data_IF_984027197153
#
_entry.id   IF_984027197153
#
_cell.length_a   1.000
_cell.length_b   1.000
_cell.length_c   1.000
_cell.angle_alpha   90.00
_cell.angle_beta   90.00
_cell.angle_gamma   90.00
#
_symmetry.space_group_name_H-M   'P 1'
#
loop_
_entity.id
_entity.type
_entity.pdbx_description
1 polymer ?
#
# COMPACT_ATOMS: atom_id res chain seq x y z
N UNK A 1 43.03 37.44 -20.94
CA UNK A 1 41.54 36.59 -20.30
C UNK A 1 40.51 36.66 -20.51
N UNK A 2 39.66 37.63 -21.15
CA UNK A 2 38.62 38.09 -21.37
C UNK A 2 37.49 37.01 -22.42
N UNK A 3 39.22 36.72 -23.52
CA UNK A 3 38.08 36.15 -24.81
C UNK A 3 37.94 34.75 -24.28
N UNK A 4 39.02 33.80 -23.37
CA UNK A 4 39.02 32.46 -23.21
C UNK A 4 37.58 31.85 -22.31
N UNK A 5 37.28 33.28 -21.36
CA UNK A 5 36.53 32.57 -20.55
C UNK A 5 35.25 32.90 -21.13
N UNK A 6 34.56 34.32 -22.58
CA UNK A 6 33.77 34.49 -23.52
C UNK A 6 33.45 32.76 -24.25
N UNK A 7 34.33 32.77 -24.17
CA UNK A 7 34.64 30.94 -25.41
C UNK A 7 33.55 29.88 -24.43
N UNK A 8 34.33 29.85 -23.07
CA UNK A 8 34.13 28.74 -22.22
C UNK A 8 32.48 29.00 -21.20
N UNK A 9 31.80 30.53 -21.79
CA UNK A 9 30.45 30.62 -21.38
C UNK A 9 29.54 30.44 -22.17
N UNK A 10 29.93 30.37 -23.65
CA UNK A 10 29.57 29.94 -24.56
C UNK A 10 29.18 28.53 -24.82
N UNK A 11 30.58 27.49 -24.48
CA UNK A 11 30.61 26.23 -24.97
C UNK A 11 29.69 25.59 -23.97
N UNK A 12 29.20 25.98 -22.82
CA UNK A 12 28.61 25.59 -21.77
C UNK A 12 27.21 25.07 -22.59
N UNK A 13 26.34 26.29 -22.67
CA UNK A 13 25.52 26.07 -23.12
C UNK A 13 25.03 25.47 -24.61
N UNK A 14 25.74 25.28 -25.10
CA UNK A 14 25.75 24.87 -26.81
C UNK A 14 25.80 23.17 -26.49
N UNK A 15 26.99 22.96 -25.54
CA UNK A 15 26.81 21.20 -25.39
C UNK A 15 25.51 21.02 -24.65
N UNK A 16 25.06 21.58 -23.81
CA UNK A 16 23.59 21.34 -23.18
C UNK A 16 22.48 21.22 -24.50
N UNK A 17 22.90 21.84 -25.40
CA UNK A 17 21.54 21.94 -26.62
C UNK A 17 21.60 20.46 -26.81
N UNK A 18 23.26 20.19 -27.41
CA UNK A 18 23.57 19.49 -28.12
C UNK A 18 23.18 18.22 -27.10
N UNK A 19 23.62 18.09 -26.46
CA UNK A 19 22.95 16.95 -25.27
C UNK A 19 21.44 16.47 -25.63
N UNK A 20 20.52 17.48 -25.35
CA UNK A 20 19.68 17.24 -25.11
C UNK A 20 18.99 17.18 -26.40
N UNK A 21 19.36 17.52 -27.92
CA UNK A 21 19.40 17.53 -29.10
C UNK A 21 19.10 15.82 -29.55
N UNK A 22 20.51 15.48 -28.93
CA UNK A 22 20.88 13.65 -28.70
C UNK A 22 19.57 12.72 -28.28
N UNK A 23 19.64 13.35 -27.47
CA UNK A 23 18.63 12.59 -26.24
C UNK A 23 17.30 12.70 -26.64
N UNK A 24 16.75 13.71 -27.35
CA UNK A 24 15.58 13.85 -27.93
C UNK A 24 15.38 12.64 -29.49
N UNK A 25 16.29 12.90 -30.16
CA UNK A 25 16.67 12.18 -31.67
C UNK A 25 16.69 10.40 -31.37
N UNK A 26 17.41 9.97 -30.13
CA UNK A 26 17.88 8.89 -29.88
C UNK A 26 16.37 7.97 -29.23
N UNK A 27 15.49 9.33 -28.60
CA UNK A 27 14.34 8.97 -28.09
C UNK A 27 13.15 8.82 -29.30
N UNK A 28 13.32 9.45 -30.02
CA UNK A 28 12.53 9.09 -31.45
C UNK A 28 12.78 8.25 -32.05
N UNK A 29 14.30 7.57 -32.66
CA UNK A 29 14.60 6.82 -33.42
C UNK A 29 15.21 5.35 -32.96
N UNK A 30 15.42 5.18 -31.76
CA UNK A 30 15.75 3.96 -30.94
C UNK A 30 14.79 3.30 -30.45
N UNK A 31 14.70 1.90 -30.17
CA UNK A 31 13.62 1.12 -29.51
C UNK A 31 12.39 1.64 -29.26
N UNK A 32 11.86 1.62 -31.01
CA UNK A 32 10.45 1.98 -30.52
C UNK A 32 9.21 1.31 -30.52
N UNK A 33 9.37 -0.05 -30.45
CA UNK A 33 8.32 -1.32 -30.52
C UNK A 33 9.15 -2.05 -29.01
N UNK A 34 7.79 -2.54 -28.37
CA UNK A 34 8.55 -3.63 -27.53
C UNK A 34 9.10 -4.48 -27.14
N UNK A 35 9.22 -5.39 -28.53
CA UNK A 35 10.40 -6.01 -28.68
C UNK A 35 11.64 -5.60 -28.65
N UNK A 36 11.57 -4.57 -28.73
CA UNK A 36 12.71 -3.77 -28.66
C UNK A 36 13.73 -2.97 -27.73
N UNK A 37 12.71 -2.89 -26.80
CA UNK A 37 12.84 -2.72 -25.00
C UNK A 37 13.38 -3.31 -24.34
N UNK A 38 14.47 -2.44 -23.24
CA UNK A 38 15.13 -3.89 -22.60
C UNK A 38 14.26 -4.99 -21.76
N UNK A 39 14.53 -5.73 -21.58
CA UNK A 39 13.70 -7.03 -20.70
C UNK A 39 12.64 -6.50 -19.04
N UNK A 40 13.83 -6.13 -18.55
CA UNK A 40 13.08 -5.38 -17.78
C UNK A 40 11.86 -4.15 -17.91
N UNK A 41 11.87 -3.27 -18.99
CA UNK A 41 10.77 -2.66 -19.25
C UNK A 41 9.58 -3.40 -20.06
N UNK A 42 9.98 -4.68 -20.88
CA UNK A 42 9.25 -5.43 -21.19
C UNK A 42 8.68 -6.04 -19.97
N UNK A 43 8.88 -6.55 -18.82
CA UNK A 43 8.34 -7.47 -17.90
C UNK A 43 7.58 -6.04 -17.18
N UNK A 44 8.40 -4.75 -16.79
CA UNK A 44 7.30 -4.20 -16.46
C UNK A 44 5.76 -3.80 -16.82
N UNK A 45 5.61 -3.65 -18.35
CA UNK A 45 4.54 -3.84 -19.10
C UNK A 45 4.11 -4.44 -19.06
N UNK A 46 4.63 -5.50 -19.20
CA UNK A 46 3.59 -7.19 -19.10
C UNK A 46 2.80 -6.87 -17.66
N UNK A 47 3.20 -6.98 -16.27
CA UNK A 47 3.20 -6.34 -15.16
C UNK A 47 2.09 -5.57 -15.04
N UNK A 48 2.07 -4.82 -15.80
CA UNK A 48 0.90 -3.21 -15.79
C UNK A 48 -0.19 -3.68 -16.80
N UNK A 49 0.15 -4.51 -17.69
CA UNK A 49 -1.10 -5.21 -18.38
C UNK A 49 -1.93 -6.31 -17.31
N UNK A 50 -1.36 -6.76 -16.75
CA UNK A 50 -2.03 -7.45 -15.96
C UNK A 50 -2.54 -7.21 -14.61
N UNK A 51 -1.96 -6.20 -13.99
CA UNK A 51 -3.29 -4.96 -13.82
C UNK A 51 -4.02 -4.37 -13.94
N UNK A 52 -3.91 -3.58 -15.54
CA UNK A 52 -5.25 -2.85 -16.08
C UNK A 52 -5.89 -4.06 -16.10
N UNK A 53 -5.85 -5.51 -16.86
CA UNK A 53 -6.69 -6.37 -16.76
C UNK A 53 -7.76 -7.10 -15.81
N UNK A 54 -7.26 -6.79 -14.65
CA UNK A 54 -7.73 -7.39 -13.23
C UNK A 54 -8.58 -6.04 -13.09
N UNK A 55 -8.20 -4.83 -13.29
CA UNK A 55 -9.48 -3.72 -12.72
C UNK A 55 -10.34 -3.71 -14.03
N UNK A 56 -9.92 -4.13 -15.37
CA UNK A 56 -11.22 -3.92 -16.17
C UNK A 56 -12.14 -5.50 -16.10
N UNK A 57 -11.53 -6.62 -15.44
CA UNK A 57 -12.58 -7.78 -15.27
C UNK A 57 -13.51 -7.82 -13.69
N UNK A 58 -12.07 -7.19 -12.53
CA UNK A 58 -12.75 -7.76 -11.29
C UNK A 58 -12.90 -6.56 -10.46
N UNK A 59 -12.91 -5.25 -10.76
CA UNK A 59 -12.77 -4.52 -10.35
C UNK A 59 -13.68 -4.14 -9.02
N UNK A 60 -14.51 -4.33 -9.24
CA UNK A 60 -15.78 -4.75 -7.37
C UNK A 60 -14.91 -6.13 -6.93
N UNK A 61 -14.59 -6.78 -6.88
CA UNK A 61 -13.35 -7.83 -6.36
C UNK A 61 -12.01 -7.05 -5.64
N UNK A 62 -11.89 -6.26 -6.59
CA UNK A 62 -10.40 -5.45 -6.43
C UNK A 62 -10.91 -4.24 -5.09
N UNK A 63 -12.14 -3.28 -4.93
CA UNK A 63 -12.47 -2.32 -4.35
C UNK A 63 -13.89 -2.28 -4.47
N UNK A 64 -14.10 -1.44 -5.45
CA UNK A 64 -15.55 -0.68 -6.28
C UNK A 64 -15.38 -0.70 -8.28
N UNK A 65 -16.66 -1.20 -8.21
CA UNK A 65 -16.84 -0.75 -10.13
C UNK A 65 -16.60 0.47 -10.30
N UNK A 66 -16.61 1.67 -9.10
CA UNK A 66 -16.58 3.04 -9.31
C UNK A 66 -14.77 3.52 -9.53
N UNK A 67 -13.86 2.25 -8.70
CA UNK A 67 -12.47 2.20 -8.69
C UNK A 67 -11.45 1.77 -10.03
N UNK A 68 -11.59 2.72 -11.12
CA UNK A 68 -10.82 2.73 -12.73
C UNK A 68 -9.13 2.55 -11.86
N UNK A 69 -8.53 2.06 -12.05
CA UNK A 69 -7.11 2.62 -11.74
C UNK A 69 -6.62 2.57 -12.67
N UNK A 70 -6.62 1.43 -13.82
CA UNK A 70 -6.11 1.08 -15.49
C UNK A 70 -6.28 2.62 -16.41
N UNK A 71 -7.37 3.52 -15.98
CA UNK A 71 -7.77 4.85 -16.44
C UNK A 71 -6.83 5.99 -15.53
N UNK A 72 -6.23 5.67 -14.85
CA UNK A 72 -5.43 6.97 -14.24
C UNK A 72 -4.12 7.16 -14.58
N UNK A 73 -3.68 8.78 -14.53
CA UNK A 73 -2.28 9.00 -15.30
C UNK A 73 -0.86 8.22 -14.69
N UNK A 74 -0.51 7.65 -15.29
CA UNK A 74 0.70 6.96 -14.58
C UNK A 74 1.92 7.50 -15.67
N UNK A 75 3.34 7.44 -15.07
CA UNK A 75 4.59 8.02 -15.47
C UNK A 75 5.59 6.93 -13.89
N UNK A 76 5.90 5.94 -15.30
CA UNK A 76 6.67 4.43 -15.05
C UNK A 76 8.20 5.01 -15.15
N UNK A 77 9.34 5.08 -13.73
CA UNK A 77 10.21 5.92 -14.01
C UNK A 77 11.46 4.65 -14.07
N UNK A 78 12.34 4.54 -15.09
CA UNK A 78 12.78 3.47 -14.81
C UNK A 78 14.45 3.80 -14.14
N UNK A 79 14.65 2.94 -13.09
CA UNK A 79 16.19 3.23 -12.55
C UNK A 79 16.82 2.12 -12.03
N UNK A 80 18.10 2.00 -11.45
CA UNK A 80 18.65 0.34 -11.56
C UNK A 80 18.47 -0.22 -10.34
N UNK A 81 18.00 0.76 -9.07
CA UNK A 81 18.18 0.17 -7.56
C UNK A 81 16.79 1.23 -6.86
N UNK A 82 16.70 0.70 -6.03
CA UNK A 82 15.37 1.89 -4.91
C UNK A 82 16.48 3.31 -4.56
N UNK A 83 15.53 4.13 -4.71
CA UNK A 83 15.52 5.34 -4.76
C UNK A 83 17.10 5.91 -5.58
N UNK A 84 17.34 5.43 -7.07
CA UNK A 84 18.27 5.52 -7.85
C UNK A 84 18.08 7.00 -8.33
N UNK A 85 19.12 7.67 -8.24
CA UNK A 85 19.14 9.05 -9.16
C UNK A 85 19.65 8.98 -10.42
N UNK A 86 19.83 7.78 -10.60
CA UNK A 86 19.86 8.01 -12.39
C UNK A 86 18.68 7.51 -13.23
N UNK A 87 18.04 8.02 -13.70
CA UNK A 87 17.29 7.72 -14.42
C UNK A 87 17.57 7.10 -15.57
N UNK A 88 17.23 5.97 -16.50
CA UNK A 88 17.24 5.64 -17.55
C UNK A 88 15.97 5.88 -18.61
N UNK A 89 14.94 5.27 -18.15
CA UNK A 89 13.76 5.57 -19.47
C UNK A 89 12.76 6.36 -18.54
N UNK A 90 11.67 6.45 -19.19
CA UNK A 90 10.30 6.54 -18.64
C UNK A 90 9.43 6.37 -19.75
N UNK A 91 8.40 6.13 -18.86
CA UNK A 91 7.05 5.20 -19.80
C UNK A 91 5.16 6.24 -19.02
N UNK A 92 4.81 7.18 -19.82
CA UNK A 92 3.80 7.66 -19.43
C UNK A 92 2.91 6.99 -20.37
N UNK A 93 1.62 6.57 -19.55
CA UNK A 93 -0.05 5.94 -19.47
C UNK A 93 -0.60 6.29 -19.60
N UNK A 94 -1.80 6.54 -19.84
CA UNK A 94 -3.27 7.90 -19.97
C UNK A 94 -2.88 9.45 -19.62
N UNK A 95 -1.75 9.81 -20.26
CA UNK A 95 -0.93 10.67 -20.43
C UNK A 95 -1.21 11.47 -21.75
N UNK A 96 -1.70 12.63 -22.10
CA UNK A 96 -1.80 13.10 -23.08
C UNK A 96 -0.55 13.49 -24.39
N UNK A 97 0.41 12.68 -24.44
CA UNK A 97 1.57 12.83 -24.98
C UNK A 97 1.58 12.84 -26.54
N UNK A 98 0.73 12.60 -27.46
CA UNK A 98 1.13 12.68 -29.16
C UNK A 98 1.67 13.33 -29.63
N UNK A 99 1.70 14.65 -29.03
CA UNK A 99 2.29 15.64 -29.98
C UNK A 99 3.66 16.12 -29.05
N UNK A 100 3.97 15.81 -28.75
CA UNK A 100 5.35 16.09 -27.69
C UNK A 100 6.82 15.54 -28.45
N UNK A 101 7.57 16.80 -28.52
CA UNK A 101 8.72 16.72 -29.30
C UNK A 101 9.43 15.89 -28.13
N UNK A 102 9.76 15.65 -26.69
CA UNK A 102 9.75 14.67 -26.13
C UNK A 102 9.55 13.47 -25.63
N UNK A 103 8.62 12.82 -26.32
CA UNK A 103 7.64 12.01 -26.48
C UNK A 103 8.01 10.59 -27.51
N UNK A 104 7.77 9.74 -27.41
CA UNK A 104 7.34 8.25 -28.44
C UNK A 104 6.85 7.31 -28.09
N UNK A 105 5.59 7.48 -28.96
CA UNK A 105 4.76 6.29 -28.68
C UNK A 105 5.51 5.04 -29.57
N UNK A 106 5.23 3.83 -28.59
CA UNK A 106 5.78 2.43 -28.26
C UNK A 106 4.88 1.65 -29.40
N UNK A 107 4.90 1.10 -29.92
CA UNK A 107 4.57 0.12 -30.50
C UNK A 107 4.05 -1.00 -29.95
N UNK A 108 2.65 -0.97 -29.09
CA UNK A 108 2.59 -1.99 -28.27
C UNK A 108 2.08 -3.21 -29.00
N UNK A 109 2.24 -4.66 -28.65
CA UNK A 109 1.32 -5.87 -28.61
C UNK A 109 -0.02 -5.46 -28.57
N UNK A 110 -0.91 -5.50 -28.90
CA UNK A 110 -2.68 -6.40 -29.31
C UNK A 110 -2.79 -6.85 -27.84
N UNK A 111 -2.39 -7.66 -27.69
CA UNK A 111 -2.26 -8.95 -26.80
C UNK A 111 -2.38 -7.99 -25.07
N UNK A 112 -1.32 -7.09 -25.03
CA UNK A 112 -1.14 -6.41 -23.46
C UNK A 112 -2.33 -5.39 -23.26
N UNK A 113 -3.29 -5.04 -24.30
CA UNK A 113 -4.90 -4.43 -24.10
C UNK A 113 -3.97 -3.51 -22.98
N UNK A 114 -3.28 -2.86 -23.25
CA UNK A 114 -2.74 -1.47 -22.88
C UNK A 114 -2.95 -0.13 -23.25
N UNK A 115 -3.44 0.81 -23.02
CA UNK A 115 -3.85 2.02 -23.88
C UNK A 115 -2.28 2.49 -24.37
N UNK A 116 -2.45 3.60 -24.98
CA UNK A 116 -1.02 4.26 -25.88
C UNK A 116 -0.07 4.44 -24.80
N UNK A 117 1.23 3.59 -25.05
CA UNK A 117 2.16 3.47 -24.34
C UNK A 117 3.33 5.05 -24.72
N UNK A 118 3.91 5.92 -24.22
CA UNK A 118 4.61 7.12 -24.74
C UNK A 118 5.81 6.91 -23.66
N UNK A 119 7.24 6.49 -24.53
CA UNK A 119 8.84 6.30 -23.49
C UNK A 119 8.97 8.50 -23.63
N UNK A 120 9.09 9.09 -22.68
CA UNK A 120 9.77 10.01 -22.33
C UNK A 120 11.09 10.08 -22.20
N UNK A 121 12.12 11.10 -23.13
CA UNK A 121 13.29 11.68 -23.41
C UNK A 121 13.61 11.89 -21.77
N UNK A 122 14.75 11.65 -21.71
CA UNK A 122 15.68 11.67 -20.06
C UNK A 122 15.73 13.01 -19.74
N UNK A 123 15.68 14.20 -20.46
CA UNK A 123 15.49 15.51 -20.30
C UNK A 123 14.50 16.27 -20.86
N UNK A 124 13.66 15.62 -20.93
CA UNK A 124 11.66 15.92 -20.82
C UNK A 124 11.73 17.15 -19.50
N UNK A 125 11.73 18.82 -20.16
CA UNK A 125 11.35 19.09 -18.86
C UNK A 125 10.22 18.62 -17.79
N UNK A 126 9.34 18.39 -18.58
CA UNK A 126 8.06 18.17 -17.50
C UNK A 126 8.12 16.93 -16.66
N UNK A 127 9.80 16.39 -16.48
CA UNK A 127 9.81 15.43 -15.96
C UNK A 127 11.36 15.21 -15.18
N UNK A 128 11.44 16.26 -15.31
CA UNK A 128 13.18 16.65 -14.89
C UNK A 128 13.14 16.36 -12.76
N UNK A 129 11.67 16.73 -12.60
CA UNK A 129 11.66 16.75 -10.64
C UNK A 129 11.90 14.90 -10.42
N UNK A 130 11.63 13.74 -11.40
CA UNK A 130 11.64 12.63 -10.77
C UNK A 130 13.53 11.89 -11.02
N UNK A 131 14.37 13.11 -11.40
CA UNK A 131 15.36 12.77 -10.70
C UNK A 131 15.91 12.50 -9.44
N UNK A 132 15.12 12.94 -8.27
CA UNK A 132 15.14 13.40 -7.51
C UNK A 132 15.05 12.05 -6.58
N UNK A 133 15.93 11.79 -5.78
CA UNK A 133 15.70 10.38 -5.08
C UNK A 133 14.33 9.68 -4.55
N UNK A 134 12.95 10.00 -4.85
CA UNK A 134 11.88 9.46 -4.58
C UNK A 134 11.05 8.45 -5.24
N UNK A 135 10.65 7.54 -4.56
CA UNK A 135 10.14 6.76 -5.60
C UNK A 135 9.13 6.88 -6.26
N UNK A 136 7.72 7.18 -5.89
CA UNK A 136 7.02 7.85 -6.42
C UNK A 136 6.07 9.19 -5.45
N UNK A 137 5.06 9.48 -6.18
CA UNK A 137 4.91 11.03 -6.35
C UNK A 137 3.94 11.35 -7.00
N UNK A 138 3.77 12.54 -6.69
CA UNK A 138 2.67 13.74 -8.13
C UNK A 138 3.43 14.23 -8.76
N UNK A 139 3.15 14.65 -10.21
CA UNK A 139 3.65 15.90 -10.88
C UNK A 139 2.50 16.45 -12.11
N UNK A 140 2.46 17.30 -12.71
CA UNK A 140 1.27 17.58 -13.71
C UNK A 140 2.40 17.72 -14.94
N UNK A 141 2.01 16.93 -15.96
CA UNK A 141 1.98 16.77 -17.16
C UNK A 141 0.92 17.47 -17.99
N UNK A 142 1.05 18.61 -18.67
CA UNK A 142 0.00 19.42 -19.72
C UNK A 142 -1.59 19.59 -18.83
N UNK A 143 -1.20 20.28 -17.40
CA UNK A 143 -2.57 20.29 -16.98
C UNK A 143 -3.13 18.76 -16.32
N UNK A 144 -2.24 17.66 -16.31
CA UNK A 144 -2.86 16.17 -15.99
C UNK A 144 -2.24 16.17 -14.56
N UNK A 145 -2.77 16.07 -13.66
CA UNK A 145 -1.94 15.43 -12.36
C UNK A 145 -1.81 13.62 -12.73
N UNK A 146 -0.28 13.75 -12.47
CA UNK A 146 -0.04 12.02 -12.80
C UNK A 146 1.16 11.77 -11.58
N UNK A 147 0.72 10.73 -11.55
CA UNK A 147 1.28 9.54 -10.38
C UNK A 147 2.79 9.24 -11.33
N UNK A 148 3.59 9.34 -10.75
CA UNK A 148 4.83 8.51 -11.34
C UNK A 148 5.44 7.75 -10.37
N UNK A 149 6.19 6.46 -10.38
CA UNK A 149 6.23 5.22 -10.07
C UNK A 149 7.82 4.97 -10.26
N UNK A 150 8.48 4.69 -9.68
CA UNK A 150 10.06 4.05 -10.14
C UNK A 150 10.05 2.73 -9.89
N UNK A 151 10.50 2.00 -10.64
CA UNK A 151 10.46 0.74 -10.88
C UNK A 151 12.12 0.03 -11.27
N UNK A 152 12.72 -0.63 -10.67
CA UNK A 152 14.08 -1.60 -11.04
C UNK A 152 14.00 -3.03 -11.46
N UNK A 153 15.29 -3.69 -11.60
CA UNK A 153 14.96 -4.82 -11.81
C UNK A 153 14.64 -6.22 -10.55
N UNK A 154 15.12 -5.83 -9.66
CA UNK A 154 14.70 -6.36 -8.52
C UNK A 154 13.43 -6.32 -8.11
N UNK A 155 12.58 -5.55 -8.00
CA UNK A 155 11.16 -5.75 -8.18
C UNK A 155 10.40 -6.53 -8.92
N UNK A 156 11.05 -6.94 -10.40
CA UNK A 156 10.23 -7.95 -11.30
C UNK A 156 10.82 -8.96 -10.98
N UNK A 157 12.04 -9.31 -10.42
CA UNK A 157 13.23 -10.87 -10.80
C UNK A 157 12.40 -11.31 -9.39
N UNK A 158 13.06 -10.46 -8.08
CA UNK A 158 13.55 -11.11 -6.93
C UNK A 158 13.25 -9.87 -6.00
N UNK A 159 11.94 -9.68 -5.60
CA UNK A 159 11.49 -8.59 -4.69
C UNK A 159 11.63 -8.67 -3.11
N UNK A 160 11.32 -7.66 -2.61
CA UNK A 160 11.65 -8.07 -1.34
C UNK A 160 9.54 -7.88 -0.74
N UNK A 161 9.74 -8.78 0.26
CA UNK A 161 8.15 -8.88 0.80
C UNK A 161 7.34 -7.55 0.71
N UNK A 162 6.45 -7.67 -0.54
CA UNK A 162 5.14 -6.51 -0.41
C UNK A 162 6.03 -5.24 -1.45
N UNK A 163 7.21 -5.43 -1.88
CA UNK A 163 7.74 -4.60 -2.57
C UNK A 163 8.02 -5.24 -4.33
N UNK A 164 7.26 -6.28 -4.20
CA UNK A 164 6.97 -6.75 -6.05
C UNK A 164 6.19 -5.06 -6.61
N UNK A 165 6.61 -5.09 -8.38
CA UNK A 165 6.49 -3.86 -9.18
C UNK A 165 4.74 -3.50 -8.52
N UNK A 166 3.94 -4.90 -8.52
CA UNK A 166 2.30 -4.74 -8.90
C UNK A 166 1.99 -4.59 -7.26
N UNK A 167 2.28 -4.68 -6.40
CA UNK A 167 1.67 -4.67 -4.97
C UNK A 167 2.43 -3.38 -4.71
N UNK A 168 3.58 -3.16 -4.41
CA UNK A 168 3.83 -1.61 -4.44
C UNK A 168 3.22 -0.06 -4.63
N UNK A 169 3.19 -0.71 -6.38
CA UNK A 169 2.85 0.52 -7.17
C UNK A 169 0.98 0.46 -7.17
N UNK A 170 0.09 -0.66 -6.55
CA UNK A 170 -1.42 -0.30 -6.17
C UNK A 170 -1.40 0.43 -4.94
N UNK A 171 -0.30 -0.25 -4.02
CA UNK A 171 -0.38 0.37 -2.29
C UNK A 171 -0.39 1.90 -2.69
N UNK A 172 0.66 2.19 -3.18
CA UNK A 172 0.97 4.02 -3.37
C UNK A 172 -0.32 4.16 -4.70
N UNK A 173 -0.49 4.00 -5.55
CA UNK A 173 -1.58 4.34 -5.86
C UNK A 173 -2.75 4.71 -5.47
N UNK A 174 -3.19 3.36 -4.94
CA UNK A 174 -4.84 3.90 -3.78
C UNK A 174 -4.93 4.65 -2.78
N UNK A 175 -3.36 5.31 -2.35
CA UNK A 175 -2.93 6.75 -1.41
C UNK A 175 -3.45 7.86 -2.39
N UNK A 176 -2.88 7.65 -3.73
CA UNK A 176 -2.80 8.56 -4.24
C UNK A 176 -4.40 9.12 -5.32
N UNK A 177 -4.83 8.17 -5.47
CA UNK A 177 -5.85 8.63 -6.28
C UNK A 177 -7.35 7.49 -5.75
N UNK A 178 -7.51 6.72 -4.67
CA UNK A 178 -8.36 6.76 -3.91
C UNK A 178 -8.79 7.59 -2.46
N UNK A 179 -7.34 7.83 -1.76
CA UNK A 179 -7.62 8.14 -0.47
C UNK A 179 -7.19 9.59 -0.53
N UNK A 180 -6.89 10.00 -1.70
CA UNK A 180 -5.87 11.42 -1.30
C UNK A 180 -6.73 12.76 -0.43
N UNK A 181 -8.29 12.33 -0.42
CA UNK A 181 -8.98 13.33 0.29
C UNK A 181 -9.36 12.59 1.31
N UNK A 182 -9.15 11.58 2.15
CA UNK A 182 -9.11 10.88 3.56
C UNK A 182 -8.67 11.90 4.44
N UNK A 183 -9.47 11.76 5.75
CA UNK A 183 -9.20 12.87 6.64
C UNK A 183 -8.14 12.11 7.59
N UNK A 184 -8.23 10.47 7.80
CA UNK A 184 -7.69 9.82 8.98
C UNK A 184 -6.17 9.55 9.18
N UNK A 185 -5.41 10.30 8.27
CA UNK A 185 -4.29 10.97 8.62
C UNK A 185 -3.89 12.67 8.75
N UNK A 186 -4.99 13.15 8.36
CA UNK A 186 -4.77 14.80 9.25
C UNK A 186 -4.64 15.15 10.42
N UNK A 187 -4.12 16.20 10.68
CA UNK A 187 -2.94 16.93 11.55
C UNK A 187 -2.08 15.67 12.18
N UNK A 188 -1.56 14.63 11.52
CA UNK A 188 -0.82 13.37 12.28
C UNK A 188 -1.70 12.58 13.15
N UNK A 189 -2.87 12.47 12.80
CA UNK A 189 -3.92 11.72 13.95
C UNK A 189 -3.62 10.37 13.97
N UNK A 190 -2.75 9.69 13.49
CA UNK A 190 -1.88 8.17 12.94
C UNK A 190 -1.43 8.32 14.40
N UNK A 191 -0.38 9.38 14.64
CA UNK A 191 0.56 9.54 16.11
C UNK A 191 -0.08 8.96 17.32
N UNK A 192 0.34 8.05 17.86
CA UNK A 192 -0.29 7.70 19.37
C UNK A 192 0.66 8.08 20.31
N UNK A 193 0.67 9.08 21.11
CA UNK A 193 1.29 10.02 21.88
C UNK A 193 0.96 8.70 23.52
N UNK A 194 2.52 8.53 24.31
CA UNK A 194 2.06 7.37 25.26
C UNK A 194 1.39 5.95 24.82
N UNK A 195 1.68 5.66 24.45
CA UNK A 195 1.20 4.22 23.84
C UNK A 195 1.25 3.09 25.36
N UNK A 196 0.36 2.08 25.12
CA UNK A 196 0.19 1.51 26.23
C UNK A 196 0.93 0.28 26.51
N UNK A 197 2.35 0.86 27.23
CA UNK A 197 2.90 -0.22 26.46
C UNK A 197 2.74 -1.16 28.47
N UNK A 198 1.65 -2.14 28.45
CA UNK A 198 1.01 -2.83 29.82
C UNK A 198 0.85 -4.06 29.58
N UNK A 199 0.83 -5.04 29.91
CA UNK A 199 0.44 -6.38 30.34
C UNK A 199 -0.44 -6.38 29.83
N UNK A 200 -1.48 -5.54 29.75
CA UNK A 200 -3.40 -6.12 30.09
C UNK A 200 -3.69 -5.68 28.62
N UNK A 201 -2.25 -4.53 28.16
CA UNK A 201 -2.97 -3.84 26.40
C UNK A 201 -2.55 -4.92 25.86
N UNK A 202 -1.45 -5.68 25.87
CA UNK A 202 -1.04 -6.73 25.05
C UNK A 202 -1.50 -7.85 24.84
N UNK A 203 -2.39 -8.55 26.52
CA UNK A 203 -3.35 -9.18 26.58
C UNK A 203 -4.48 -9.37 25.64
N UNK A 204 -4.72 -8.19 25.91
CA UNK A 204 -6.04 -7.85 24.82
C UNK A 204 -5.88 -7.77 23.63
N UNK A 205 -4.54 -7.16 22.78
CA UNK A 205 -4.40 -7.79 21.38
C UNK A 205 -4.57 -8.94 21.59
N UNK A 206 -3.76 -9.57 22.35
CA UNK A 206 -3.62 -11.20 21.69
C UNK A 206 -4.97 -11.87 21.72
N UNK A 207 -6.41 -11.09 22.54
CA UNK A 207 -7.17 -11.84 21.98
C UNK A 207 -7.77 -11.16 20.62
N UNK A 208 -7.75 -9.81 20.61
CA UNK A 208 -7.81 -9.76 18.92
C UNK A 208 -7.33 -10.60 17.98
N UNK A 209 -5.65 -11.11 18.35
CA UNK A 209 -5.22 -11.99 16.87
C UNK A 209 -5.89 -12.82 16.71
N UNK A 210 -6.33 -13.25 18.16
CA UNK A 210 -6.92 -14.81 17.99
C UNK A 210 -8.13 -15.14 17.32
N UNK A 211 -9.01 -14.24 17.82
CA UNK A 211 -10.33 -13.47 17.11
C UNK A 211 -10.12 -13.04 15.24
N UNK A 212 -9.23 -12.60 15.10
CA UNK A 212 -8.85 -12.36 13.37
C UNK A 212 -8.19 -13.47 13.26
N UNK A 213 -7.10 -14.50 13.91
CA UNK A 213 -7.11 -15.74 13.27
C UNK A 213 -8.16 -16.43 12.90
N UNK A 214 -9.27 -17.28 13.90
CA UNK A 214 -10.32 -17.67 13.78
C UNK A 214 -11.40 -16.70 12.81
N UNK A 215 -11.10 -15.93 12.36
CA UNK A 215 -12.16 -15.14 11.34
C UNK A 215 -11.34 -15.30 9.70
N UNK A 216 -10.47 -15.18 9.66
CA UNK A 216 -9.18 -15.67 8.48
C UNK A 216 -9.50 -17.16 8.19
N UNK A 217 -9.40 -17.86 9.10
CA UNK A 217 -9.62 -19.26 8.47
C UNK A 217 -11.09 -19.97 8.53
N UNK A 218 -12.01 -19.13 9.28
CA UNK A 218 -13.18 -19.66 8.57
C UNK A 218 -14.15 -19.27 7.43
N UNK A 219 -14.93 -20.30 6.69
CA UNK A 219 -15.14 -20.49 6.02
C UNK A 219 -17.03 -20.08 5.47
N UNK A 220 -17.95 -20.34 6.99
CA UNK A 220 -18.89 -19.72 7.27
C UNK A 220 -19.08 -17.82 7.62
N UNK A 221 -19.64 -17.26 6.77
CA UNK A 221 -20.17 -16.16 6.74
C UNK A 221 -20.64 -15.34 8.56
N UNK A 222 -21.69 -16.46 8.91
CA UNK A 222 -22.07 -15.83 9.87
C UNK A 222 -20.92 -16.23 11.48
N UNK A 223 -20.06 -17.67 11.47
CA UNK A 223 -18.91 -17.78 12.04
C UNK A 223 -17.52 -16.14 11.75
N UNK A 224 -17.40 -15.34 10.88
CA UNK A 224 -17.09 -14.71 10.28
C UNK A 224 -17.81 -13.72 10.91
N UNK A 225 -18.90 -13.07 11.26
CA UNK A 225 -19.43 -12.16 11.63
C UNK A 225 -19.50 -12.63 13.25
N UNK A 226 -19.41 -13.38 14.33
CA UNK A 226 -19.49 -13.65 15.49
C UNK A 226 -17.97 -13.19 16.01
N UNK A 227 -16.89 -14.13 14.89
CA UNK A 227 -15.48 -13.49 15.42
C UNK A 227 -15.10 -11.87 15.32
N UNK A 228 -15.76 -11.10 14.46
CA UNK A 228 -15.71 -9.77 13.73
C UNK A 228 -16.66 -8.94 15.49
N UNK A 229 -18.04 -9.63 15.38
CA UNK A 229 -18.43 -8.81 16.76
C UNK A 229 -17.84 -8.93 18.05
N UNK A 230 -17.09 -10.21 18.41
CA UNK A 230 -16.40 -10.64 20.05
C UNK A 230 -14.89 -9.73 19.89
N UNK A 231 -14.21 -9.54 18.47
CA UNK A 231 -13.17 -8.79 17.99
C UNK A 231 -13.88 -7.35 18.01
N UNK A 232 -14.88 -6.74 18.14
CA UNK A 232 -15.60 -5.00 17.98
C UNK A 232 -15.60 -4.85 19.69
N UNK A 233 -16.01 -6.10 20.55
CA UNK A 233 -16.10 -5.81 22.11
C UNK A 233 -14.69 -5.99 22.95
N UNK A 234 -13.99 -6.96 22.53
CA UNK A 234 -12.88 -6.42 22.96
C UNK A 234 -11.90 -4.87 22.62
N UNK A 235 -11.77 -4.69 21.05
CA UNK A 235 -11.51 -3.24 20.80
C UNK A 235 -11.95 -1.86 21.47
N UNK A 236 -13.60 -2.64 21.82
CA UNK A 236 -14.17 -1.02 22.25
C UNK A 236 -13.41 -0.99 23.82
N UNK A 237 -13.50 -2.37 24.61
CA UNK A 237 -12.88 -2.40 25.72
C UNK A 237 -11.35 -2.19 26.49
N UNK A 238 -10.63 -2.54 25.25
CA UNK A 238 -9.44 -1.45 25.05
C UNK A 238 -9.48 -0.18 24.63
N UNK A 239 -10.18 0.62 23.83
CA UNK A 239 -10.20 1.89 23.75
C UNK A 239 -11.35 2.81 24.97
N UNK A 240 -12.07 2.55 26.01
CA UNK A 240 -12.85 2.45 26.81
C UNK A 240 -11.82 2.95 27.73
N UNK A 241 -10.70 2.57 27.62
CA UNK A 241 -9.48 2.00 28.97
C UNK A 241 -8.36 3.12 28.26
N UNK A 242 -7.96 2.89 27.46
CA UNK A 242 -6.76 3.86 26.50
C UNK A 242 -7.26 4.52 25.18
N UNK A 243 -8.06 5.47 25.37
CA UNK A 243 -8.79 6.55 24.54
C UNK A 243 -7.44 6.90 23.46
N UNK A 244 -6.35 7.17 24.21
CA UNK A 244 -5.12 7.92 23.13
C UNK A 244 -5.03 6.44 21.60
N UNK A 245 -5.45 5.45 21.64
CA UNK A 245 -5.10 4.38 20.64
C UNK A 245 -6.26 4.59 19.52
N UNK A 246 -6.93 5.70 19.50
CA UNK A 246 -8.50 6.28 18.25
C UNK A 246 -6.69 6.21 16.97
N UNK A 247 -5.54 6.31 16.87
CA UNK A 247 -4.37 6.89 16.34
C UNK A 247 -4.51 5.18 15.47
N UNK A 248 -4.26 4.29 16.44
CA UNK A 248 -4.58 2.88 16.00
C UNK A 248 -5.59 2.66 14.37
N UNK A 249 -6.36 3.17 15.05
CA UNK A 249 -7.91 2.93 13.77
C UNK A 249 -7.74 3.90 12.56
N UNK A 250 -7.27 4.81 12.61
CA UNK A 250 -6.84 5.78 11.79
C UNK A 250 -5.77 4.93 10.96
N UNK A 251 -4.54 4.52 11.21
CA UNK A 251 -3.57 4.16 10.35
C UNK A 251 -4.17 2.38 9.87
N UNK A 252 -4.94 1.61 10.28
CA UNK A 252 -5.70 0.62 10.03
C UNK A 252 -6.43 0.95 8.95
N UNK A 253 -7.09 2.28 9.07
CA UNK A 253 -7.92 2.94 7.86
C UNK A 253 -7.04 3.15 6.30
N UNK A 254 -6.06 4.19 6.77
CA UNK A 254 -5.29 4.36 5.62
C UNK A 254 -3.74 3.35 4.88
N UNK A 255 -3.81 3.21 5.65
CA UNK A 255 -2.36 1.89 5.57
C UNK A 255 -2.93 -0.02 5.13
N UNK A 256 -3.93 -0.24 6.05
CA UNK A 256 -4.78 -1.29 5.83
C UNK A 256 -5.66 -1.84 4.86
N UNK A 257 -6.39 -0.52 4.06
CA UNK A 257 -7.26 -0.46 3.14
C UNK A 257 -6.16 -0.45 1.39
N UNK A 258 -5.01 0.06 1.55
CA UNK A 258 -3.80 0.02 0.48
C UNK A 258 -3.15 -1.24 0.39
N UNK A 259 -2.70 -1.78 1.83
CA UNK A 259 -2.69 -3.78 1.83
C UNK A 259 -3.73 -4.03 1.57
N UNK A 260 -4.85 -3.64 2.01
CA UNK A 260 -6.07 -5.00 1.20
C UNK A 260 -5.69 -4.76 -0.25
N UNK A 261 -5.75 -3.73 -1.00
CA UNK A 261 -5.64 -3.95 -2.39
C UNK A 261 -4.48 -4.88 -3.16
N UNK A 262 -3.42 -4.88 -2.45
CA UNK A 262 -2.38 -5.79 -2.53
C UNK A 262 -2.51 -7.13 -2.71
N UNK A 263 -3.42 -7.57 -1.41
CA UNK A 263 -3.77 -8.88 -1.14
C UNK A 263 -4.72 -9.69 -2.62
N UNK A 264 -5.75 -8.81 -2.40
CA UNK A 264 -7.31 -8.17 -3.17
C UNK A 264 -6.42 -8.86 -4.63
N UNK A 265 -5.34 -8.09 -5.14
CA UNK A 265 -4.71 -8.44 -6.73
C UNK A 265 -3.84 -9.65 -6.61
N UNK A 266 -2.96 -9.52 -5.40
CA UNK A 266 -2.33 -11.20 -5.35
C UNK A 266 -3.23 -12.74 -5.30
N UNK A 267 -4.56 -12.41 -4.59
CA UNK A 267 -5.43 -13.52 -4.60
C UNK A 267 -5.82 -13.85 -6.36
N UNK A 268 -6.21 -12.52 -6.75
CA UNK A 268 -6.82 -12.76 -8.52
C UNK A 268 -5.95 -13.06 -9.24
N UNK A 269 -4.64 -12.87 -9.03
CA UNK A 269 -3.78 -13.41 -9.71
C UNK A 269 -2.96 -14.63 -9.34
N UNK A 270 -3.80 -15.20 -8.41
CA UNK A 270 -2.99 -16.96 -7.89
C UNK A 270 -1.56 -16.44 -6.96
N UNK A 271 -1.32 -15.71 -6.48
CA UNK A 271 0.25 -15.27 -5.87
C UNK A 271 -0.23 -15.62 -4.66
N UNK A 272 1.20 -15.47 -4.11
CA UNK A 272 1.24 -16.19 -2.46
C UNK A 272 1.27 -14.88 -1.40
N UNK A 273 1.47 -13.69 -1.88
CA UNK A 273 1.26 -12.50 -1.02
C UNK A 273 -0.43 -12.44 -0.08
N UNK A 274 -0.33 -12.43 1.46
CA UNK A 274 -1.26 -12.35 2.00
C UNK A 274 -0.96 -11.78 3.11
N UNK A 275 -1.85 -11.46 3.90
CA UNK A 275 -1.91 -10.94 5.40
C UNK A 275 -1.15 -11.67 6.29
N UNK A 276 -0.20 -10.96 6.61
CA UNK A 276 1.12 -11.48 7.94
C UNK A 276 2.45 -12.66 6.58
N UNK A 277 2.28 -12.15 5.54
CA UNK A 277 3.30 -13.03 4.48
C UNK A 277 4.41 -13.47 4.90
N UNK A 278 5.08 -14.74 4.28
CA UNK A 278 6.48 -14.95 4.83
C UNK A 278 7.43 -15.52 3.24
N UNK A 279 8.38 -15.50 3.25
CA UNK A 279 8.83 -15.97 2.00
C UNK A 279 9.04 -17.55 1.89
N UNK A 280 8.51 -18.14 2.52
CA UNK A 280 8.75 -19.84 2.41
C UNK A 280 7.53 -20.05 3.06
N UNK A 281 7.09 -21.47 2.69
CA UNK A 281 6.00 -21.74 3.35
C UNK A 281 5.64 -22.29 4.63
N UNK A 282 4.32 -21.95 4.90
CA UNK A 282 3.39 -21.54 4.20
C UNK A 282 3.41 -20.48 3.65
N UNK A 283 3.89 -19.59 3.21
CA UNK A 283 4.23 -18.74 3.10
C UNK A 283 3.33 -17.25 3.54
N UNK A 284 2.85 -17.61 4.54
CA UNK A 284 2.40 -16.58 5.71
C UNK A 284 2.53 -17.45 7.03
N UNK A 285 2.23 -16.55 8.04
CA UNK A 285 2.52 -16.82 9.68
C UNK A 285 0.76 -16.39 10.20
N UNK A 286 0.24 -17.09 11.36
CA UNK A 286 -0.94 -16.18 12.07
C UNK A 286 -0.44 -15.25 13.15
N UNK A 287 -1.63 -14.22 13.38
CA UNK A 287 -1.54 -12.75 14.22
C UNK A 287 -0.76 -13.71 15.88
N UNK A 288 -1.75 -14.99 16.04
CA UNK A 288 -0.98 -15.46 17.53
C UNK A 288 0.43 -15.82 17.08
N UNK A 289 0.59 -16.48 15.65
CA UNK A 289 2.24 -17.08 15.80
C UNK A 289 3.33 -15.34 15.56
N UNK A 290 3.25 -14.38 15.31
CA UNK A 290 3.73 -13.15 15.34
C UNK A 290 3.40 -12.99 17.08
N UNK A 291 2.43 -12.83 17.53
CA UNK A 291 2.49 -12.46 19.21
C UNK A 291 3.24 -13.71 19.72
N UNK A 292 3.27 -14.69 19.36
CA UNK A 292 4.17 -15.61 20.22
C UNK A 292 5.66 -15.58 19.66
N UNK A 293 6.10 -15.11 18.38
CA UNK A 293 7.88 -14.83 18.34
C UNK A 293 7.85 -13.94 18.54
N UNK A 294 7.38 -12.71 18.94
CA UNK A 294 7.57 -11.37 20.07
C UNK A 294 7.09 -11.75 21.86
N UNK A 295 6.37 -12.60 21.98
CA UNK A 295 6.80 -12.91 23.40
C UNK A 295 8.05 -13.94 24.12
N UNK A 296 8.26 -14.50 23.05
CA UNK A 296 9.90 -15.46 22.93
C UNK A 296 10.55 -14.92 22.45
N UNK A 297 11.06 -13.62 21.91
CA UNK A 297 12.26 -12.84 22.03
C UNK A 297 12.79 -13.04 20.49
N UNK A 298 11.70 -13.68 19.18
CA UNK A 298 12.02 -14.00 17.97
C UNK A 298 12.14 -13.13 17.19
N UNK A 299 11.31 -11.63 17.47
CA UNK A 299 11.07 -10.31 16.53
C UNK A 299 10.44 -9.34 17.89
N UNK A 300 11.16 -8.21 17.11
CA UNK A 300 11.08 -6.76 17.94
C UNK A 300 9.50 -6.78 18.33
N UNK A 301 9.58 -6.04 19.34
CA UNK A 301 8.16 -5.84 20.67
C UNK A 301 7.83 -4.48 19.44
N UNK A 302 8.27 -4.26 18.81
CA UNK A 302 7.73 -2.49 17.94
C UNK A 302 7.12 -2.75 17.09
N UNK A 303 7.00 -3.83 16.23
CA UNK A 303 6.49 -4.29 14.92
C UNK A 303 4.74 -4.45 15.52
N UNK A 304 4.34 -4.23 16.58
CA UNK A 304 3.30 -4.45 17.56
C UNK A 304 2.40 -2.89 17.21
N UNK A 305 3.39 -2.08 17.39
CA UNK A 305 2.87 -0.55 17.43
C UNK A 305 2.96 -0.13 16.38
N UNK A 306 3.39 -0.13 14.86
CA UNK A 306 2.56 0.34 13.75
C UNK A 306 2.56 -0.81 12.64
N UNK A 307 4.00 -1.51 12.59
CA UNK A 307 3.48 -2.01 11.50
C UNK A 307 2.45 -3.46 11.22
N UNK A 308 1.56 -3.48 12.55
CA UNK A 308 0.47 -4.83 12.69
C UNK A 308 -0.76 -4.16 12.15
N UNK A 309 -0.62 -2.30 12.44
CA UNK A 309 -1.87 -1.98 11.95
C UNK A 309 -2.09 -2.37 10.71
N UNK A 310 -0.86 -2.12 9.35
CA UNK A 310 -1.11 -2.99 8.09
C UNK A 310 -2.22 -4.26 7.86
N UNK A 311 -1.55 -4.91 8.90
CA UNK A 311 -1.79 -6.21 8.67
C UNK A 311 -3.38 -6.59 9.21
N UNK A 312 -3.53 -5.98 10.41
CA UNK A 312 -5.13 -6.01 10.91
C UNK A 312 -6.33 -5.51 10.04
N UNK A 313 -5.91 -3.61 9.88
CA UNK A 313 -6.23 -3.14 8.50
C UNK A 313 -6.95 -3.75 7.77
N UNK A 314 -6.50 -4.62 7.46
CA UNK A 314 -5.82 -5.25 5.48
C UNK A 314 -7.42 -6.49 5.98
N UNK A 315 -6.95 -7.33 7.04
CA UNK A 315 -7.75 -8.67 7.13
C UNK A 315 -9.22 -8.26 7.74
N UNK A 316 -9.54 -7.09 8.64
CA UNK A 316 -10.49 -6.59 8.76
C UNK A 316 -11.41 -6.49 7.44
N UNK A 317 -10.97 -5.89 5.98
CA UNK A 317 -11.55 -5.43 5.59
C UNK A 317 -11.50 -6.76 4.60
N UNK A 318 -10.87 -7.78 4.11
CA UNK A 318 -10.67 -9.24 3.72
C UNK A 318 -11.93 -10.20 4.34
N UNK A 319 -12.46 -9.70 5.78
CA UNK A 319 -13.25 -10.65 6.38
C UNK A 319 -14.90 -9.96 6.39
N UNK A 320 -14.52 -8.66 6.53
CA UNK A 320 -15.86 -7.94 6.41
C UNK A 320 -16.28 -7.90 5.07
N UNK A 321 -15.48 -8.25 3.83
CA UNK A 321 -15.78 -9.47 2.70
C UNK A 321 -16.87 -10.24 2.32
N UNK A 322 -15.41 -11.35 2.88
CA UNK A 322 -16.09 -12.60 3.68
C UNK A 322 -17.38 -12.77 4.30
N UNK A 323 -17.90 -12.39 5.12
CA UNK A 323 -19.07 -11.61 5.64
C UNK A 323 -20.09 -11.01 4.89
N UNK A 324 -19.86 -10.44 3.48
CA UNK A 324 -21.07 -9.74 3.00
C UNK A 324 -21.00 -8.67 4.11
N UNK A 325 -20.13 -7.65 4.78
CA UNK A 325 -20.91 -6.52 5.50
C UNK A 325 -20.80 -5.56 4.39
N UNK A 326 -20.92 -4.54 4.32
CA UNK A 326 -21.38 -3.53 3.19
C UNK A 326 -19.97 -2.66 4.23
N UNK A 327 -18.62 -2.69 3.78
CA UNK A 327 -17.77 -1.64 4.73
C UNK A 327 -17.20 -0.68 3.77
N UNK A 328 -16.84 -0.83 2.29
CA UNK A 328 -16.00 -0.19 1.07
C UNK A 328 -16.60 1.23 1.27
N UNK A 329 -17.88 1.59 1.01
CA UNK A 329 -18.53 2.46 0.88
C UNK A 329 -18.65 3.30 1.95
N UNK A 330 -18.25 2.77 3.03
CA UNK A 330 -19.10 3.37 4.51
C UNK A 330 -17.14 4.29 4.99
N UNK A 331 -15.92 3.17 3.98
CA UNK A 331 -15.40 4.24 4.62
C UNK A 331 -14.21 4.85 4.04
N UNK A 332 -15.11 5.42 2.44
CA UNK A 332 -14.93 6.19 1.89
C UNK A 332 -14.69 7.46 2.55
N UNK A 333 -14.23 8.42 2.97
CA UNK A 333 -13.90 9.60 3.23
C UNK A 333 -14.15 10.61 1.80
N UNK A 334 -15.49 11.79 2.27
CA UNK A 334 -15.65 12.65 0.95
C UNK A 334 -15.40 13.98 1.44
N UNK A 335 -15.17 14.98 1.37
CA UNK A 335 -14.84 16.56 1.89
C UNK A 335 -16.27 17.16 2.31
N UNK A 336 -17.84 16.41 2.61
CA UNK A 336 -18.68 16.60 3.13
C UNK A 336 -19.82 15.04 4.06
N UNK A 337 -18.75 14.71 3.98
CA UNK A 337 -18.95 12.96 4.29
C UNK A 337 -18.06 11.95 4.98
N UNK A 338 -18.07 12.76 6.55
CA UNK A 338 -16.51 11.56 6.93
C UNK A 338 -16.85 9.96 6.89
N UNK A 339 -16.20 9.23 6.37
CA UNK A 339 -16.06 8.23 6.38
C UNK A 339 -15.64 7.35 8.18
N UNK A 340 -16.04 6.21 8.23
CA UNK A 340 -15.71 5.37 9.27
C UNK A 340 -14.77 4.31 9.12
N UNK A 341 -13.75 4.57 9.91
CA UNK A 341 -12.70 3.18 10.00
C UNK A 341 -13.41 2.14 10.19
N UNK A 342 -12.41 0.88 9.85
CA UNK A 342 -12.92 -0.12 9.83
C UNK A 342 -13.68 -0.86 11.33
N UNK A 343 -12.93 -0.33 12.55
CA UNK A 343 -13.58 -0.55 13.61
C UNK A 343 -14.56 0.43 14.07
N UNK A 344 -15.39 1.91 13.51
CA UNK A 344 -16.59 2.04 13.46
C UNK A 344 -17.41 1.65 12.47
N UNK A 345 -16.91 1.40 11.48
CA UNK A 345 -18.14 -0.12 10.84
C UNK A 345 -18.75 -0.88 11.61
N UNK A 346 -17.82 -1.78 11.94
CA UNK A 346 -17.96 -3.04 12.72
C UNK A 346 -18.83 -2.52 14.21
N UNK A 347 -18.61 -1.72 14.71
CA UNK A 347 -19.28 -1.29 16.30
C UNK A 347 -20.53 -0.97 15.84
N UNK A 348 -20.79 -0.23 14.59
CA UNK A 348 -22.23 0.35 14.26
C UNK A 348 -22.88 -0.73 13.47
N UNK A 349 -22.41 -1.73 12.72
CA UNK A 349 -22.89 -2.22 12.66
C UNK A 349 -23.20 -3.49 13.51
N UNK A 350 -22.83 -3.92 14.17
CA UNK A 350 -23.13 -4.78 15.77
C UNK A 350 -23.90 -4.49 16.90
N UNK A 351 -24.05 -2.73 16.68
CA UNK A 351 -24.19 -1.76 17.66
C UNK A 351 -23.73 -2.35 19.04
N UNK A 352 -22.67 -2.35 19.00
CA UNK A 352 -21.95 -2.29 20.75
C UNK A 352 -22.11 -1.49 21.08
N UNK A 353 -22.58 -1.54 22.41
CA UNK A 353 -23.06 -0.54 23.36
C UNK A 353 -21.89 -0.33 24.34
N UNK A 354 -21.39 0.89 25.16
CA UNK A 354 -20.56 0.82 25.89
C UNK A 354 -20.97 0.10 26.78
N UNK A 355 -22.41 -0.20 27.64
CA UNK A 355 -22.80 -0.42 28.60
C UNK A 355 -22.98 -2.54 28.53
N UNK A 356 -22.59 -2.51 27.43
CA UNK A 356 -23.01 -4.44 27.37
C UNK A 356 -21.81 -4.62 27.49
N UNK A 357 -20.33 -4.24 27.60
CA UNK A 357 -19.05 -4.43 27.00
C UNK A 357 -18.21 -4.84 28.35
N UNK A 358 -18.88 -4.47 29.73
CA UNK A 358 -18.23 -5.22 30.62
C UNK A 358 -18.90 -6.26 30.98
N UNK A 359 -19.76 -6.91 30.61
CA UNK A 359 -20.31 -8.31 30.81
C UNK A 359 -19.76 -9.11 29.80
N UNK A 360 -19.58 -8.59 28.42
CA UNK A 360 -19.29 -9.72 27.42
C UNK A 360 -17.66 -9.83 27.25
N UNK A 361 -17.14 -8.60 27.96
CA UNK A 361 -15.27 -9.08 27.48
C UNK A 361 -15.06 -9.90 28.65
N UNK A 362 -15.95 -10.02 30.15
CA UNK A 362 -15.63 -11.39 31.15
C UNK A 362 -15.79 -12.56 30.50
N UNK A 363 -16.58 -12.58 29.78
CA UNK A 363 -17.32 -13.87 29.05
C UNK A 363 -16.18 -14.15 28.10
N UNK A 364 -15.87 -13.55 27.11
CA UNK A 364 -14.45 -13.27 26.27
C UNK A 364 -13.41 -13.76 26.59
N UNK A 365 -12.86 -12.77 28.11
CA UNK A 365 -11.61 -13.44 28.89
C UNK A 365 -11.56 -15.03 28.85
N UNK A 366 -12.92 -15.30 29.86
CA UNK A 366 -12.64 -17.07 29.80
C UNK A 366 -12.15 -17.57 28.46
N UNK A 367 -13.10 -17.49 27.89
CA UNK A 367 -13.09 -18.11 26.32
C UNK A 367 -11.98 -18.19 25.68
N UNK A 368 -11.04 -17.54 25.62
CA UNK A 368 -9.69 -17.06 24.97
C UNK A 368 -8.59 -17.24 25.85
N UNK A 369 -8.86 -17.55 27.09
CA UNK A 369 -7.59 -17.87 27.70
C UNK A 369 -6.64 -16.37 28.00
N UNK A 370 -7.46 -15.67 28.70
CA UNK A 370 -7.00 -14.22 28.83
C UNK A 370 -5.64 -14.62 30.12
N UNK A 371 -5.80 -15.12 31.13
CA UNK A 371 -4.24 -15.51 32.13
C UNK A 371 -3.80 -15.96 31.54
N UNK A 372 -3.36 -17.08 30.22
CA UNK A 372 -2.34 -16.93 29.68
C UNK A 372 -1.71 -15.83 29.19
N UNK A 373 -2.58 -15.62 28.03
CA UNK A 373 -2.27 -14.06 27.25
C UNK A 373 -1.54 -12.97 28.10
N UNK A 374 -2.28 -12.65 29.23
CA UNK A 374 -1.56 -12.19 30.36
C UNK A 374 -0.03 -12.29 30.39
N UNK A 375 0.29 -13.35 31.11
CA UNK A 375 1.76 -14.22 30.86
C UNK A 375 2.79 -13.24 29.44
N UNK A 376 2.51 -13.93 28.04
CA UNK A 376 2.72 -13.34 27.28
C UNK A 376 3.13 -11.83 26.89
N UNK A 377 1.84 -10.90 27.52
CA UNK A 377 1.98 -9.52 27.91
C UNK A 377 2.43 -9.34 28.36
N UNK A 378 3.26 -9.35 29.82
CA UNK A 378 3.72 -9.18 31.14
C UNK A 378 5.67 -9.81 30.06
N UNK A 379 5.48 -10.73 29.31
CA UNK A 379 6.81 -10.74 28.72
C UNK A 379 7.10 -9.79 27.32
N UNK A 380 5.73 -9.06 27.00
CA UNK A 380 6.62 -8.30 25.84
C UNK A 380 6.39 -6.72 26.37
N UNK A 381 5.72 -6.69 27.60
CA UNK A 381 6.35 -5.06 28.09
C UNK A 381 7.33 -5.29 28.82
N UNK A 382 7.90 -6.36 29.60
CA UNK A 382 9.36 -6.41 29.83
C UNK A 382 10.23 -6.12 28.69
N UNK A 383 9.84 -6.40 27.85
CA UNK A 383 11.04 -6.21 26.39
C UNK A 383 10.65 -4.77 26.26
N UNK A 384 9.79 -4.09 26.27
CA UNK A 384 9.27 -2.73 25.64
C UNK A 384 10.34 -1.88 26.63
N UNK A 385 10.01 -2.27 27.43
CA UNK A 385 10.92 -1.43 29.10
C UNK A 385 12.68 -0.93 28.78
N UNK A 386 12.98 -2.07 27.76
CA UNK A 386 14.46 -2.97 27.90
C UNK A 386 15.32 -1.90 27.22
N UNK A 387 14.50 -1.07 25.83
CA UNK A 387 14.97 -0.65 24.92
C UNK A 387 14.74 0.68 24.80
N UNK A 388 14.68 1.39 26.16
CA UNK A 388 14.43 2.77 26.63
C UNK A 388 16.18 2.96 27.06
#
# INVERSE_FOLDING_TARGET
MKKRRKIILLSIPTAILVILFVSILFNKTSRTTFESLAETDQQMLTELSNVYKQFEQSSDQLWSDQYSFETKPLLLVRTNKDRGIFRKEAFAVNVPMGNSVFAKEIKMPESLGLPKVYRISRFSPATLTTWLPINFGTLNIKDTETMYYRYYPKMLSDPELYFDFSSFLLHEAFHIFKQKHWTYDANDAEWIENYPEKQEHYALMGMEFKLLDQAMTATNPQSIKQNLHDWTVVRNYRYQKWPQLIGEIKTEAIEGTARYIEYRYNELMGRKLTVLAAKQEPYHVTFMQVFDFIASDQMEPAFLKRSMRYETGAALGLMMDKANIPWKEAIEDEPDKPGMTQYEILNDYFKVQDTAVEAEIEELKETYDYKGLLQQGKKIEQRMNVDQ
#
